data_IF_682967587289
#
_entry.id   IF_682967587289
#
_cell.length_a   1.000
_cell.length_b   1.000
_cell.length_c   1.000
_cell.angle_alpha   90.00
_cell.angle_beta   90.00
_cell.angle_gamma   90.00
#
_symmetry.space_group_name_H-M   'P 1'
#
loop_
_entity.id
_entity.type
_entity.pdbx_description
1 polymer ?
#
# COMPACT_ATOMS: atom_id res chain seq x y z
N UNK A 1 3.68 8.28 -5.07
CA UNK A 1 1.78 8.67 -4.42
C UNK A 1 1.33 8.02 -3.36
N UNK A 2 0.97 8.85 -2.29
CA UNK A 2 0.99 7.67 -1.49
C UNK A 2 -0.82 8.13 -0.91
N UNK A 3 -1.48 7.28 -0.27
CA UNK A 3 -2.65 7.24 -0.31
C UNK A 3 -3.28 6.20 1.04
N UNK A 4 -4.27 6.62 2.06
CA UNK A 4 -4.49 6.31 3.43
C UNK A 4 -6.26 5.82 3.10
N UNK A 5 -6.53 4.30 3.75
CA UNK A 5 -7.69 4.25 3.67
C UNK A 5 -8.49 4.14 2.18
N UNK A 6 -9.95 5.22 1.60
CA UNK A 6 -10.28 5.15 0.89
C UNK A 6 -8.99 5.55 0.21
N UNK A 7 -8.28 6.79 0.47
CA UNK A 7 -6.79 6.92 -0.75
C UNK A 7 -6.14 5.51 -1.27
N UNK A 8 -6.06 4.29 -0.07
CA UNK A 8 -5.34 3.61 -0.86
C UNK A 8 -6.10 2.50 -1.56
N UNK A 9 -7.43 2.56 -1.48
CA UNK A 9 -8.09 1.92 -2.66
C UNK A 9 -7.75 3.05 -3.65
N UNK A 10 -7.59 3.92 -3.68
CA UNK A 10 -7.81 5.03 -4.95
C UNK A 10 -5.90 4.59 -5.62
N UNK A 11 -4.77 4.78 -4.82
CA UNK A 11 -3.91 4.26 -5.33
C UNK A 11 -4.20 2.67 -5.83
N UNK A 12 -4.56 2.03 -5.53
CA UNK A 12 -4.77 0.77 -6.45
C UNK A 12 -5.46 1.02 -7.65
N UNK A 13 -6.72 1.85 -8.00
CA UNK A 13 -7.50 1.76 -8.99
C UNK A 13 -6.48 2.84 -10.06
N UNK A 14 -5.74 3.82 -9.39
CA UNK A 14 -4.36 4.61 -10.14
C UNK A 14 -3.71 3.58 -10.84
N UNK A 15 -3.22 2.40 -10.18
CA UNK A 15 -2.00 1.31 -11.11
C UNK A 15 -2.59 0.35 -11.74
N UNK A 16 -4.44 0.10 -11.14
CA UNK A 16 -5.56 -0.40 -12.17
C UNK A 16 -5.63 0.22 -13.38
N UNK A 17 -5.79 1.69 -13.47
CA UNK A 17 -5.35 2.25 -14.77
C UNK A 17 -4.28 2.41 -15.78
N UNK A 18 -3.48 1.63 -14.99
CA UNK A 18 -2.39 2.00 -15.72
C UNK A 18 -1.87 3.54 -15.97
N UNK A 19 -1.54 3.97 -14.92
CA UNK A 19 -1.69 5.60 -14.81
C UNK A 19 -0.13 5.58 -14.84
N UNK A 20 0.21 6.71 -16.46
CA UNK A 20 1.71 7.20 -16.38
C UNK A 20 2.32 8.51 -15.71
N UNK A 21 3.79 8.06 -15.12
CA UNK A 21 4.56 8.69 -14.81
C UNK A 21 4.93 8.70 -13.12
N UNK A 22 3.72 7.58 -12.81
CA UNK A 22 3.73 7.30 -11.71
C UNK A 22 4.94 6.11 -11.13
N UNK A 23 6.06 6.93 -10.36
CA UNK A 23 7.25 5.69 -10.18
C UNK A 23 7.13 5.35 -9.00
N UNK A 24 6.49 5.79 -7.61
CA UNK A 24 6.50 4.82 -6.55
C UNK A 24 5.10 4.68 -5.93
N UNK A 25 4.37 3.94 -5.61
CA UNK A 25 2.64 3.89 -5.34
C UNK A 25 2.72 3.29 -4.03
N UNK A 26 2.09 3.57 -2.49
CA UNK A 26 2.36 3.40 -1.21
C UNK A 26 0.69 3.26 -0.90
N UNK A 27 -0.25 2.17 -1.22
CA UNK A 27 -1.48 1.97 -0.28
C UNK A 27 -1.63 1.65 0.97
N UNK A 28 -2.08 2.38 2.05
CA UNK A 28 -2.32 2.09 3.13
C UNK A 28 -3.42 2.19 3.64
N UNK A 29 -3.25 0.34 4.34
CA UNK A 29 -4.82 -0.27 4.50
C UNK A 29 -6.00 0.30 3.60
N UNK A 30 -5.80 0.11 2.30
CA UNK A 30 -6.64 0.44 0.96
C UNK A 30 -7.36 -1.42 0.63
N UNK A 31 -8.53 -0.58 0.48
CA UNK A 31 -9.12 -1.76 -0.42
C UNK A 31 -8.81 -2.36 -1.73
N UNK A 32 -8.14 -3.58 -1.97
CA UNK A 32 -7.64 -3.60 -3.40
C UNK A 32 -9.33 -4.13 -4.11
N UNK A 33 -9.07 -3.91 -5.53
CA UNK A 33 -10.38 -3.62 -6.42
C UNK A 33 -10.57 -5.31 -6.19
N UNK A 34 -11.50 -5.55 -7.04
CA UNK A 34 -11.30 -7.28 -7.42
C UNK A 34 -10.58 -7.33 -9.03
N UNK A 35 -10.09 -8.33 -8.86
CA UNK A 35 -9.42 -8.75 -10.25
C UNK A 35 -8.75 -7.71 -10.70
N UNK A 36 -7.74 -7.12 -9.72
CA UNK A 36 -6.50 -6.20 -9.91
C UNK A 36 -6.06 -6.77 -10.98
N UNK A 37 -6.27 -5.35 -12.19
CA UNK A 37 -5.21 -5.85 -13.21
C UNK A 37 -4.07 -4.60 -13.29
N UNK A 38 -3.27 -4.99 -13.76
CA UNK A 38 -1.48 -3.28 -13.43
C UNK A 38 -1.35 -3.53 -14.93
N UNK A 39 -1.76 -3.70 -16.09
CA UNK A 39 -1.37 -3.37 -17.35
C UNK A 39 -0.93 -2.54 -17.53
N UNK A 40 0.27 -2.04 -17.95
CA UNK A 40 0.63 -0.57 -18.31
C UNK A 40 1.45 0.40 -17.14
N UNK A 41 1.47 -0.20 -15.86
CA UNK A 41 1.73 0.39 -14.14
C UNK A 41 3.46 -0.02 -14.00
N UNK A 42 3.99 0.91 -13.49
CA UNK A 42 5.21 0.71 -13.81
C UNK A 42 5.96 1.36 -12.34
N UNK A 43 5.11 1.57 -11.35
CA UNK A 43 5.54 1.86 -10.13
C UNK A 43 5.89 0.92 -9.47
N UNK A 44 6.86 1.09 -8.23
CA UNK A 44 7.22 0.46 -7.42
C UNK A 44 6.21 0.77 -6.23
N UNK A 45 5.34 -0.91 -6.06
CA UNK A 45 4.41 -0.52 -4.85
C UNK A 45 5.03 -1.36 -3.69
N UNK A 46 4.78 0.06 -2.51
CA UNK A 46 4.85 -0.79 -1.21
C UNK A 46 3.46 -0.73 -0.42
N UNK A 47 3.14 -1.76 -0.17
CA UNK A 47 1.44 -1.78 0.62
C UNK A 47 1.28 -2.33 1.82
N UNK A 48 0.90 -1.32 2.71
CA UNK A 48 0.38 -1.42 4.33
C UNK A 48 -0.46 -1.80 4.65
N UNK A 49 -0.25 -2.72 5.40
CA UNK A 49 -1.63 -3.39 5.93
C UNK A 49 -1.47 -3.48 7.59
N UNK A 50 -2.48 -3.51 8.29
CA UNK A 50 -2.28 -3.89 9.26
C UNK A 50 -3.13 -5.47 9.93
N UNK A 51 -2.74 -5.55 10.96
CA UNK A 51 -3.00 -7.26 11.13
C UNK A 51 -4.27 -7.99 11.71
N UNK A 52 -5.05 -6.56 11.88
CA UNK A 52 -6.03 -6.72 13.09
C UNK A 52 -6.89 -6.25 11.88
N UNK A 53 -7.11 -5.32 11.07
CA UNK A 53 -8.02 -5.18 9.39
C UNK A 53 -7.99 -6.43 9.09
N UNK A 54 -8.69 -7.57 9.30
CA UNK A 54 -8.95 -8.60 8.82
C UNK A 54 -9.58 -8.63 7.36
N UNK A 55 -10.68 -7.30 7.40
CA UNK A 55 -10.89 -7.32 6.04
C UNK A 55 -10.41 -6.90 4.74
N UNK A 56 -8.79 -5.68 4.89
CA UNK A 56 -8.40 -5.28 4.07
C UNK A 56 -7.08 -6.65 3.79
N UNK A 57 -6.66 -6.48 4.66
CA UNK A 57 -5.14 -7.69 4.78
C UNK A 57 -5.67 -8.74 4.37
N UNK A 58 -6.90 -9.36 4.39
CA UNK A 58 -7.14 -10.62 3.57
C UNK A 58 -7.62 -10.55 2.37
N UNK A 59 -7.22 -9.30 1.72
CA UNK A 59 -6.47 -9.13 0.05
C UNK A 59 -4.97 -8.85 0.08
N UNK A 60 -4.37 -9.36 0.83
CA UNK A 60 -2.74 -8.88 0.59
C UNK A 60 -2.26 -10.00 -0.41
N UNK A 61 -2.68 -11.49 0.34
CA UNK A 61 -2.36 -12.54 -1.14
C UNK A 61 -2.92 -12.04 -2.69
N UNK A 62 -3.84 -11.34 -2.58
CA UNK A 62 -4.34 -11.16 -3.97
C UNK A 62 -3.38 -10.11 -4.62
N UNK A 63 -3.34 -9.19 -3.63
CA UNK A 63 -2.43 -8.05 -4.21
C UNK A 63 -0.99 -8.09 -4.83
N UNK A 64 -0.20 -9.31 -3.91
CA UNK A 64 1.13 -9.78 -4.09
C UNK A 64 1.15 -10.72 -5.58
N UNK A 65 -0.02 -11.36 -5.37
CA UNK A 65 0.04 -12.11 -7.14
C UNK A 65 -0.38 -11.23 -8.05
N UNK A 66 -0.77 -10.51 -8.01
CA UNK A 66 -1.65 -9.49 -9.30
C UNK A 66 -0.09 -8.54 -9.27
N UNK A 67 0.45 -7.96 -8.53
CA UNK A 67 2.03 -7.30 -8.88
C UNK A 67 2.85 -8.44 -9.18
N UNK A 68 2.76 -9.12 -8.93
CA UNK A 68 4.24 -10.52 -9.55
C UNK A 68 3.45 -10.91 -10.84
N UNK A 69 2.26 -11.24 -11.13
CA UNK A 69 2.22 -11.45 -12.29
C UNK A 69 2.51 -10.25 -13.50
N UNK A 70 2.10 -9.07 -13.12
CA UNK A 70 2.50 -7.79 -13.71
C UNK A 70 3.86 -7.37 -13.76
N UNK A 71 4.83 -8.05 -13.41
CA UNK A 71 6.24 -7.74 -12.51
C UNK A 71 6.68 -6.44 -12.28
N UNK A 72 5.62 -5.94 -11.56
CA UNK A 72 5.53 -4.54 -10.34
C UNK A 72 6.69 -4.87 -9.57
N UNK A 73 7.70 -4.11 -9.51
CA UNK A 73 8.76 -4.44 -8.22
C UNK A 73 7.84 -3.57 -6.73
N UNK A 74 7.71 -4.68 -5.83
CA UNK A 74 6.85 -4.72 -4.60
C UNK A 74 7.31 -5.34 -3.64
N UNK A 75 6.45 -4.53 -2.24
CA UNK A 75 6.62 -4.82 -0.66
C UNK A 75 5.95 -4.54 -0.36
N UNK A 76 5.18 -6.05 0.57
CA UNK A 76 3.61 -5.57 1.16
C UNK A 76 4.02 -5.96 2.21
N UNK A 77 3.75 -5.20 3.57
CA UNK A 77 3.93 -5.07 4.88
C UNK A 77 2.55 -5.21 5.75
N UNK A 78 2.57 -6.40 6.58
CA UNK A 78 1.42 -6.36 7.72
C UNK A 78 2.14 -6.09 9.22
N UNK A 79 1.79 -5.30 9.39
CA UNK A 79 1.50 -4.18 10.63
C UNK A 79 1.09 -5.13 11.95
N UNK A 80 1.98 -5.93 12.70
CA UNK A 80 1.49 -6.29 13.62
C UNK A 80 0.41 -5.88 15.30
N UNK A 81 -0.49 -5.97 15.47
CA UNK A 81 -1.35 -5.36 16.39
C UNK A 81 -1.57 -4.48 15.92
N UNK A 82 -1.51 -3.57 14.69
CA UNK A 82 -2.23 -2.48 14.21
C UNK A 82 -3.77 -3.10 13.11
N UNK A 83 -4.93 -1.76 13.87
CA UNK A 83 -5.96 -1.98 13.10
C UNK A 83 -5.94 -0.96 12.07
N UNK A 84 -7.33 -0.59 11.03
CA UNK A 84 -7.28 0.04 10.39
C UNK A 84 -7.07 1.48 10.81
N UNK A 85 -6.58 2.37 9.55
CA UNK A 85 -6.58 3.12 10.16
C UNK A 85 -5.70 3.79 11.49
N UNK A 86 -4.56 3.08 11.41
CA UNK A 86 -3.08 2.76 12.68
C UNK A 86 -2.15 4.01 12.48
N UNK A 87 -2.57 4.70 11.10
CA UNK A 87 -1.32 5.80 11.28
C UNK A 87 -1.94 7.47 11.77
N UNK A 88 -3.60 6.93 11.87
CA UNK A 88 -4.03 8.56 12.19
C UNK A 88 -3.94 8.68 13.56
N UNK A 89 -3.36 9.87 13.73
CA UNK A 89 -2.82 10.31 15.57
C UNK A 89 -3.75 10.87 16.16
N UNK A 90 -4.64 11.06 15.32
CA UNK A 90 -6.19 11.45 16.02
C UNK A 90 -7.09 11.01 16.25
N UNK A 91 -6.82 9.83 15.87
CA UNK A 91 -8.00 8.28 16.39
C UNK A 91 -8.00 7.60 17.18
N UNK A 92 -8.81 6.90 17.42
CA UNK A 92 -8.64 5.70 18.67
C UNK A 92 -8.11 4.22 18.17
N UNK A 93 -7.84 3.90 17.47
CA UNK A 93 -6.85 3.26 16.22
C UNK A 93 -5.09 3.48 16.17
N UNK A 94 -5.13 4.59 16.50
CA UNK A 94 -3.94 5.00 16.45
C UNK A 94 -2.73 4.06 17.12
N UNK A 95 -2.25 3.50 16.36
CA UNK A 95 -0.48 2.99 16.61
C UNK A 95 0.84 3.05 16.83
N UNK A 96 0.92 3.83 17.74
CA UNK A 96 2.35 4.76 17.59
C UNK A 96 3.69 3.64 17.50
N UNK A 97 4.02 2.29 17.61
CA UNK A 97 5.03 1.62 16.55
C UNK A 97 4.35 1.34 15.39
N UNK A 98 3.26 0.80 14.91
CA UNK A 98 3.01 0.30 13.73
C UNK A 98 3.08 1.40 12.50
N UNK A 99 2.99 2.90 12.86
CA UNK A 99 2.76 4.14 12.58
C UNK A 99 4.22 4.81 12.24
N UNK A 100 5.17 4.30 12.96
CA UNK A 100 6.60 4.95 12.77
C UNK A 100 7.67 3.52 11.85
N UNK A 101 7.21 2.60 11.96
CA UNK A 101 7.68 1.32 10.97
C UNK A 101 7.34 1.67 9.53
N UNK A 102 5.99 2.13 9.69
CA UNK A 102 5.44 2.20 8.53
C UNK A 102 5.86 3.63 7.42
N UNK A 103 6.05 3.95 8.38
CA UNK A 103 6.69 5.70 8.23
C UNK A 103 8.13 5.91 7.82
N UNK A 104 8.62 4.98 8.52
CA UNK A 104 10.47 4.56 8.35
C UNK A 104 10.41 4.04 6.50
N UNK A 105 9.59 3.42 6.83
CA UNK A 105 9.43 2.35 5.43
C UNK A 105 8.88 2.95 4.19
N UNK A 106 8.08 3.53 4.08
CA UNK A 106 7.91 4.84 3.39
C UNK A 106 8.59 5.76 3.06
N UNK A 107 9.36 6.59 4.02
CA UNK A 107 11.01 6.97 3.45
C UNK A 107 11.88 6.44 2.87
N UNK A 108 12.00 4.62 2.93
CA UNK A 108 12.82 4.07 2.60
C UNK A 108 12.59 3.85 0.92
N UNK A 109 11.58 3.28 0.92
CA UNK A 109 10.49 3.17 -0.82
C UNK A 109 10.91 4.59 -1.40
N UNK A 110 10.49 5.62 -0.90
CA UNK A 110 10.42 6.70 -1.45
C UNK A 110 11.80 7.13 -1.63
N UNK A 111 12.95 6.91 -0.88
CA UNK A 111 14.28 7.36 -1.56
C UNK A 111 14.72 6.36 -2.68
N UNK A 112 14.11 4.97 -2.48
CA UNK A 112 14.73 4.34 -3.00
C UNK A 112 14.22 4.47 -4.76
N UNK A 113 13.06 4.81 -5.12
CA UNK A 113 12.08 4.45 -6.47
C UNK A 113 12.02 6.21 -6.79
N UNK A 114 12.21 7.20 -6.05
CA UNK A 114 12.08 8.47 -6.16
C UNK A 114 13.54 9.18 -6.87
N UNK A 115 14.89 8.80 -6.28
CA UNK A 115 15.88 9.07 -6.03
C UNK A 115 16.26 9.13 -7.28
N UNK A 116 17.28 10.32 -7.80
CA UNK A 116 17.58 10.43 -9.36
C UNK A 116 19.23 9.37 -9.92
#
# INVERSE_FOLDING_TARGET
>A
VVGFCFGGGLVWQLLSAGALGVSAAVPFYGPLPPQPDFTGAKAAVLGIYGALDTRVTGSQAAAKAALDRFGLVNELVVEAGADHAFFNDAGPRYNATAAADAWQRLLDWLNRYLAP
#
